data_IF_601738776280
#
_entry.id   IF_601738776280
#
_cell.length_a   1.000
_cell.length_b   1.000
_cell.length_c   1.000
_cell.angle_alpha   90.00
_cell.angle_beta   90.00
_cell.angle_gamma   90.00
#
_symmetry.space_group_name_H-M   'P 1'
#
loop_
_entity.id
_entity.type
_entity.pdbx_description
1 polymer ?
#
# COMPACT_ATOMS: atom_id res chain seq x y z
N UNK A 1 -11.66 32.19 2.69
CA UNK A 1 -12.22 33.10 4.20
C UNK A 1 -11.36 33.38 5.24
N UNK A 2 -10.97 34.26 5.70
CA UNK A 2 -10.23 34.98 6.68
C UNK A 2 -10.81 34.39 7.93
N UNK A 3 -11.17 33.30 9.00
CA UNK A 3 -11.91 33.55 10.17
C UNK A 3 -10.83 33.83 11.62
N UNK A 4 -10.89 35.05 11.69
CA UNK A 4 -9.08 35.56 12.34
C UNK A 4 -8.71 35.22 11.69
N UNK A 5 -7.21 35.30 13.03
CA UNK A 5 -6.08 35.11 12.52
C UNK A 5 -5.56 33.64 11.53
N UNK A 6 -6.57 32.94 11.25
CA UNK A 6 -6.33 31.59 10.16
C UNK A 6 -6.27 32.40 8.95
N UNK A 7 -5.67 31.80 8.07
CA UNK A 7 -5.65 31.29 6.69
C UNK A 7 -5.88 29.99 6.04
N UNK A 8 -6.68 29.83 5.00
CA UNK A 8 -7.05 28.75 4.40
C UNK A 8 -6.69 28.42 3.02
N UNK A 9 -5.70 27.76 2.75
CA UNK A 9 -5.18 27.78 1.23
C UNK A 9 -5.93 26.16 0.96
N UNK A 10 -6.62 26.22 -0.31
CA UNK A 10 -7.15 25.05 -0.63
C UNK A 10 -5.89 24.75 -2.07
N UNK A 11 -5.78 23.19 -1.87
CA UNK A 11 -4.62 22.71 -2.72
C UNK A 11 -5.42 21.86 -3.56
N UNK A 12 -5.26 21.09 -4.74
CA UNK A 12 -5.63 20.30 -5.96
C UNK A 12 -4.47 19.86 -6.38
N UNK A 13 -4.34 18.79 -5.97
CA UNK A 13 -3.70 17.92 -6.37
C UNK A 13 -3.48 16.54 -7.62
N UNK A 14 -2.73 16.61 -8.42
CA UNK A 14 -2.78 15.62 -9.41
C UNK A 14 -1.74 14.89 -9.82
N UNK A 15 -1.77 13.49 -9.76
CA UNK A 15 -0.74 12.45 -9.54
C UNK A 15 -0.05 12.65 -11.19
N UNK A 16 1.08 12.67 -11.07
CA UNK A 16 1.97 12.57 -12.85
C UNK A 16 2.51 11.43 -12.59
N UNK A 17 2.90 10.43 -11.72
CA UNK A 17 2.85 9.06 -11.85
C UNK A 17 2.21 7.74 -10.42
N UNK A 18 2.62 7.00 -10.79
CA UNK A 18 1.74 5.84 -10.06
C UNK A 18 2.18 6.17 -8.48
N UNK A 19 0.99 6.54 -7.47
CA UNK A 19 1.16 6.88 -5.72
C UNK A 19 0.41 5.50 -5.19
N UNK A 20 1.46 5.38 -4.49
CA UNK A 20 1.08 3.96 -3.33
C UNK A 20 1.42 5.15 -1.72
N UNK A 21 0.06 4.59 -1.09
CA UNK A 21 0.30 5.01 0.18
C UNK A 21 -0.27 3.96 1.13
N UNK A 22 0.21 3.04 1.52
CA UNK A 22 0.05 1.98 2.07
C UNK A 22 -0.72 2.20 3.13
N UNK A 23 -1.98 0.87 3.58
CA UNK A 23 -2.77 0.80 5.05
C UNK A 23 -2.03 -0.07 6.03
N UNK A 24 -0.98 -0.92 5.55
CA UNK A 24 -0.19 -1.86 6.88
C UNK A 24 -0.62 -2.78 6.33
N UNK A 25 -1.69 -3.23 5.51
CA UNK A 25 -2.39 -4.55 5.46
C UNK A 25 -2.33 -5.02 3.70
N UNK A 26 -1.42 -6.06 4.03
CA UNK A 26 -1.35 -7.15 2.84
C UNK A 26 -2.43 -8.39 2.35
N UNK A 27 -2.76 -8.50 0.65
CA UNK A 27 -3.26 -9.82 0.63
C UNK A 27 -2.36 -10.64 0.38
N UNK A 28 -2.57 -11.76 0.71
CA UNK A 28 -1.61 -13.32 0.02
C UNK A 28 -2.35 -13.75 -0.83
N UNK A 29 -1.71 -14.57 -1.80
CA UNK A 29 -2.72 -15.61 -2.83
C UNK A 29 -3.80 -16.37 -2.28
N UNK A 30 -4.49 -16.65 -1.15
CA UNK A 30 -5.50 -17.11 -0.38
C UNK A 30 -6.65 -15.95 -0.36
N UNK A 31 -6.60 -14.72 -0.60
CA UNK A 31 -7.50 -13.73 -0.07
C UNK A 31 -7.60 -13.12 -1.48
N UNK A 32 -7.36 -13.00 -2.75
CA UNK A 32 -7.29 -12.45 -3.75
C UNK A 32 -7.19 -13.19 -5.05
N UNK A 33 -7.85 -12.93 -5.67
CA UNK A 33 -8.36 -13.99 -7.16
C UNK A 33 -7.30 -13.23 -8.52
N UNK A 34 -6.28 -13.85 -8.99
CA UNK A 34 -5.85 -13.02 -9.93
C UNK A 34 -6.05 -13.41 -11.22
N UNK A 35 -6.43 -13.34 -12.12
CA UNK A 35 -7.07 -13.71 -13.79
C UNK A 35 -6.31 -13.39 -14.68
N UNK A 36 -5.39 -14.97 -15.27
CA UNK A 36 -4.12 -13.99 -16.21
C UNK A 36 -4.35 -14.06 -17.24
N UNK A 37 -6.41 -14.49 -17.44
CA UNK A 37 -6.64 -14.57 -19.17
C UNK A 37 -6.93 -12.71 -19.21
N UNK A 38 -7.56 -12.18 -18.23
CA UNK A 38 -8.44 -10.97 -18.15
C UNK A 38 -7.08 -9.98 -17.50
N UNK A 39 -5.63 -10.30 -16.85
CA UNK A 39 -5.01 -9.25 -16.34
C UNK A 39 -5.59 -8.21 -14.79
N UNK A 40 -7.00 -9.21 -14.25
CA UNK A 40 -7.39 -8.49 -13.31
C UNK A 40 -6.87 -8.97 -12.44
N UNK A 41 -6.68 -8.57 -10.78
CA UNK A 41 -7.01 -8.79 -9.42
C UNK A 41 -8.52 -8.53 -9.18
N UNK A 42 -8.95 -9.24 -8.81
CA UNK A 42 -10.57 -9.65 -7.59
C UNK A 42 -9.99 -9.58 -5.93
N UNK A 43 -10.71 -8.67 -5.71
CA UNK A 43 -10.90 -8.05 -4.19
C UNK A 43 -12.00 -8.72 -3.87
N UNK A 44 -12.00 -9.83 -2.82
CA UNK A 44 -13.22 -10.59 -2.05
C UNK A 44 -14.11 -9.69 -1.37
N UNK A 45 -15.22 -9.71 -1.39
CA UNK A 45 -16.02 -9.24 -0.22
C UNK A 45 -16.29 -10.44 0.67
N UNK A 46 -15.58 -10.02 1.86
CA UNK A 46 -15.36 -11.59 2.46
C UNK A 46 -16.57 -12.45 3.04
N UNK A 47 -17.51 -11.39 3.66
CA UNK A 47 -18.85 -11.96 4.03
C UNK A 47 -19.41 -12.43 2.77
N UNK A 48 -19.58 -12.11 1.81
CA UNK A 48 -20.43 -12.69 0.27
C UNK A 48 -19.73 -14.07 0.25
N UNK A 49 -18.50 -13.70 -0.13
CA UNK A 49 -18.06 -15.09 -0.33
C UNK A 49 -18.04 -16.12 0.58
N UNK A 50 -17.66 -15.57 2.02
CA UNK A 50 -18.40 -17.32 2.79
C UNK A 50 -19.77 -17.71 2.79
N UNK A 51 -20.56 -16.44 2.66
CA UNK A 51 -22.04 -16.72 2.41
C UNK A 51 -21.98 -17.62 1.07
N UNK A 52 -21.63 -17.70 -0.57
CA UNK A 52 -21.49 -18.41 -1.33
C UNK A 52 -21.21 -19.57 -1.04
N UNK A 53 -19.67 -19.61 -0.51
CA UNK A 53 -19.13 -21.30 -0.10
C UNK A 53 -19.41 -21.82 0.70
N UNK A 54 -20.84 -21.23 1.57
CA UNK A 54 -21.68 -21.94 1.75
C UNK A 54 -22.80 -22.21 1.33
N UNK A 55 -23.51 -22.13 0.29
CA UNK A 55 -24.74 -21.70 -0.38
C UNK A 55 -24.28 -23.09 -1.35
N UNK A 56 -22.79 -23.35 -1.65
CA UNK A 56 -22.12 -24.44 -2.25
C UNK A 56 -21.23 -25.76 -1.52
N UNK A 57 -21.65 -25.55 -0.27
CA UNK A 57 -21.83 -26.67 0.24
C UNK A 57 -19.60 -26.36 0.41
N UNK A 58 -19.30 -25.94 0.37
CA UNK A 58 -17.12 -26.10 0.27
C UNK A 58 -16.64 -25.42 0.70
N UNK A 59 -17.62 -24.83 2.55
CA UNK A 59 -16.78 -24.12 3.60
C UNK A 59 -16.25 -24.92 3.97
N UNK A 60 -16.13 -26.38 4.63
CA UNK A 60 -14.98 -27.10 4.98
C UNK A 60 -13.68 -27.38 4.38
N UNK A 61 -14.25 -27.65 2.55
CA UNK A 61 -12.97 -27.59 1.99
C UNK A 61 -11.83 -26.16 1.89
N UNK A 62 -12.77 -25.04 1.79
CA UNK A 62 -11.79 -23.79 2.01
C UNK A 62 -11.11 -23.40 3.41
N UNK A 63 -11.85 -23.80 4.54
CA UNK A 63 -11.28 -23.86 5.45
C UNK A 63 -9.97 -24.85 5.83
N UNK A 64 -10.03 -26.20 5.23
CA UNK A 64 -8.57 -27.12 5.15
C UNK A 64 -7.64 -26.23 3.63
N UNK A 65 -8.25 -25.52 2.99
CA UNK A 65 -7.06 -24.76 2.13
C UNK A 65 -6.60 -23.90 2.67
N UNK A 66 -7.03 -22.68 3.67
CA UNK A 66 -6.48 -21.99 4.13
C UNK A 66 -5.38 -22.78 5.27
N UNK A 67 -5.43 -23.94 5.89
CA UNK A 67 -4.64 -24.32 6.79
C UNK A 67 -3.73 -25.08 6.32
N UNK A 68 -3.93 -25.80 4.59
CA UNK A 68 -2.52 -25.65 3.93
C UNK A 68 -1.24 -24.92 3.65
N UNK A 69 -0.29 -25.41 3.76
CA UNK A 69 0.87 -25.02 3.43
C UNK A 69 1.32 -24.95 1.63
N UNK A 70 0.91 -25.98 0.84
CA UNK A 70 0.68 -26.07 -0.37
C UNK A 70 -0.40 -25.99 -0.93
N UNK A 71 -0.21 -25.54 -2.51
CA UNK A 71 -1.17 -25.27 -2.91
C UNK A 71 -2.21 -23.91 -2.29
N UNK A 72 -1.08 -22.62 -2.19
CA UNK A 72 -1.76 -21.50 -1.83
C UNK A 72 -2.24 -20.33 -2.65
N UNK A 73 -3.04 -20.86 -3.81
CA UNK A 73 -3.38 -20.10 -4.86
C UNK A 73 -5.25 -20.42 -5.09
N UNK A 74 -5.65 -19.39 -4.53
CA UNK A 74 -7.19 -19.02 -4.36
C UNK A 74 -8.26 -19.07 -6.03
N UNK A 75 -7.45 -18.73 -6.50
CA UNK A 75 -7.86 -18.93 -8.21
C UNK A 75 -8.01 -20.90 -8.00
N UNK A 76 -7.20 -21.11 -8.21
CA UNK A 76 -6.61 -23.10 -8.16
C UNK A 76 -7.83 -23.40 -7.53
N UNK A 77 -7.81 -23.02 -5.98
CA UNK A 77 -9.24 -23.51 -5.02
C UNK A 77 -10.61 -23.66 -6.04
N UNK A 78 -10.59 -22.19 -6.25
CA UNK A 78 -11.80 -22.12 -6.96
C UNK A 78 -12.08 -22.71 -8.42
N UNK A 79 -11.42 -23.03 -9.06
CA UNK A 79 -11.70 -23.43 -10.21
C UNK A 79 -11.68 -25.51 -10.07
N UNK A 80 -10.92 -26.05 -8.67
CA UNK A 80 -11.14 -27.13 -8.59
C UNK A 80 -12.34 -27.28 -8.13
N UNK A 81 -13.13 -26.71 -7.58
CA UNK A 81 -14.35 -26.67 -7.03
C UNK A 81 -15.37 -26.46 -7.74
N UNK A 82 -15.51 -26.19 -9.09
CA UNK A 82 -16.27 -25.68 -10.12
C UNK A 82 -16.52 -24.71 -10.26
N UNK A 83 -15.78 -23.46 -9.32
CA UNK A 83 -16.22 -21.93 -9.04
C UNK A 83 -15.71 -21.25 -10.25
N UNK A 84 -16.04 -20.60 -11.43
CA UNK A 84 -15.44 -20.32 -12.19
C UNK A 84 -15.56 -18.64 -12.50
N UNK A 85 -14.89 -17.67 -13.51
CA UNK A 85 -15.02 -16.51 -13.02
C UNK A 85 -16.23 -15.76 -13.22
N UNK A 86 -17.19 -16.24 -14.44
CA UNK A 86 -18.54 -15.71 -14.38
C UNK A 86 -19.44 -15.59 -13.05
N UNK A 87 -18.94 -16.60 -11.87
CA UNK A 87 -19.14 -16.77 -10.67
C UNK A 87 -18.54 -15.26 -10.00
N UNK A 88 -17.49 -14.81 -9.99
CA UNK A 88 -16.62 -14.07 -9.41
C UNK A 88 -17.34 -12.89 -8.59
N UNK A 89 -18.07 -12.15 -9.76
CA UNK A 89 -18.89 -11.05 -9.40
C UNK A 89 -20.18 -11.24 -8.32
N UNK A 90 -20.60 -12.23 -8.15
CA UNK A 90 -21.15 -12.54 -6.75
C UNK A 90 -21.10 -12.38 -5.22
N UNK A 91 -19.69 -12.13 -5.53
CA UNK A 91 -18.65 -12.11 -3.99
C UNK A 91 -17.17 -11.44 -3.71
N UNK A 92 -16.63 -10.64 -5.31
CA UNK A 92 -16.01 -9.71 -4.83
C UNK A 92 -16.49 -8.41 -4.72
N UNK A 93 -15.68 -7.20 -4.30
CA UNK A 93 -16.01 -5.85 -4.43
C UNK A 93 -15.88 -4.97 -5.17
N UNK A 94 -14.91 -5.64 -5.89
CA UNK A 94 -13.96 -4.84 -6.77
C UNK A 94 -13.32 -5.14 -7.70
N UNK A 95 -12.58 -5.46 -8.70
CA UNK A 95 -11.73 -5.27 -9.11
C UNK A 95 -10.31 -4.53 -9.51
N UNK A 96 -9.12 -4.82 -9.91
CA UNK A 96 -8.21 -3.71 -11.00
C UNK A 96 -7.49 -4.20 -11.96
N UNK A 97 -6.60 -3.59 -12.63
CA UNK A 97 -5.75 -4.11 -13.61
C UNK A 97 -4.96 -4.41 -12.78
N UNK A 98 -4.46 -5.27 -12.94
CA UNK A 98 -3.00 -6.28 -12.75
C UNK A 98 -1.53 -5.27 -12.94
N UNK A 99 -1.69 -4.66 -14.00
CA UNK A 99 -0.80 -3.98 -15.16
C UNK A 99 0.49 -5.19 -15.16
N UNK A 100 1.39 -4.18 -14.57
CA UNK A 100 2.95 -4.96 -14.96
C UNK A 100 2.95 -6.44 -13.79
N UNK A 101 2.37 -5.82 -12.76
CA UNK A 101 2.64 -6.76 -11.94
C UNK A 101 2.07 -8.17 -12.31
N UNK A 102 1.19 -8.09 -13.75
CA UNK A 102 1.12 -9.66 -13.99
C UNK A 102 1.74 -10.63 -14.80
N UNK A 103 2.97 -9.81 -14.86
CA UNK A 103 4.11 -9.95 -15.75
C UNK A 103 5.38 -10.85 -15.06
N UNK A 104 4.92 -10.40 -13.73
CA UNK A 104 6.06 -10.46 -12.67
C UNK A 104 6.38 -11.97 -12.20
N UNK A 105 6.91 -12.59 -12.26
CA UNK A 105 6.96 -14.37 -12.02
C UNK A 105 6.43 -14.56 -10.30
N UNK A 106 6.24 -15.28 -9.59
CA UNK A 106 5.33 -15.84 -8.37
C UNK A 106 5.44 -14.16 -7.99
N UNK A 107 4.34 -13.56 -8.46
CA UNK A 107 3.46 -12.54 -7.87
C UNK A 107 2.92 -12.93 -6.79
N UNK A 108 3.22 -12.62 -5.36
CA UNK A 108 2.53 -13.38 -3.92
C UNK A 108 1.87 -12.50 -3.21
N UNK A 109 2.13 -11.29 -2.96
CA UNK A 109 1.29 -10.26 -2.34
C UNK A 109 0.87 -9.24 -3.12
N UNK A 110 -0.35 -9.06 -2.49
CA UNK A 110 -0.99 -7.21 -2.87
C UNK A 110 -0.51 -6.52 -2.14
N UNK A 111 -0.45 -5.24 -2.20
CA UNK A 111 -0.18 -4.25 -0.70
C UNK A 111 -1.64 -3.38 -0.67
N UNK A 112 -2.04 -3.10 -0.08
CA UNK A 112 -3.19 -2.63 -0.02
C UNK A 112 -3.28 -0.87 0.45
N UNK A 113 -3.83 -0.43 -0.95
CA UNK A 113 -4.27 1.06 -0.66
C UNK A 113 -4.69 1.76 0.73
N UNK A 114 -4.23 2.58 1.48
CA UNK A 114 -4.78 2.98 2.55
C UNK A 114 -6.68 3.47 2.14
N UNK A 115 -7.74 3.38 2.78
CA UNK A 115 -8.90 3.31 2.80
C UNK A 115 -9.64 3.81 3.59
N UNK A 116 -10.79 4.90 3.26
CA UNK A 116 -11.25 5.48 4.74
C UNK A 116 -12.53 4.73 4.93
N UNK A 117 -13.45 4.87 6.10
CA UNK A 117 -14.56 3.94 6.49
C UNK A 117 -15.43 3.50 5.43
N UNK A 118 -15.53 4.65 4.46
CA UNK A 118 -16.82 4.23 3.32
C UNK A 118 -15.71 3.12 2.42
N UNK A 119 -14.74 2.53 2.59
CA UNK A 119 -14.10 1.84 1.74
C UNK A 119 -13.18 2.64 0.41
N UNK A 120 -13.82 3.80 0.77
CA UNK A 120 -13.06 4.59 -0.81
C UNK A 120 -11.23 4.92 -0.36
N UNK A 121 -10.31 4.83 -1.69
CA UNK A 121 -8.96 5.11 -1.37
C UNK A 121 -9.11 6.36 -1.17
N UNK A 122 -8.46 7.27 0.04
CA UNK A 122 -8.11 8.46 -0.26
C UNK A 122 -6.20 8.84 0.50
N UNK A 123 -5.93 9.93 0.28
CA UNK A 123 -4.36 10.70 0.67
C UNK A 123 -4.58 11.25 1.92
N UNK A 124 -3.98 10.86 3.24
CA UNK A 124 -4.13 11.38 4.36
C UNK A 124 -3.30 12.58 4.46
N UNK A 125 -4.13 13.59 5.17
CA UNK A 125 -3.26 14.93 5.84
C UNK A 125 -2.22 14.97 6.20
N UNK A 126 -1.94 13.55 6.90
CA UNK A 126 -0.82 13.56 7.47
C UNK A 126 0.56 13.03 6.59
N UNK A 127 0.32 12.65 5.52
CA UNK A 127 1.30 11.79 4.16
C UNK A 127 1.66 13.11 3.24
N UNK A 128 0.63 14.15 3.23
CA UNK A 128 0.37 15.52 2.30
C UNK A 128 1.53 16.28 3.34
N UNK A 129 1.21 16.55 4.25
CA UNK A 129 1.53 17.43 5.73
C UNK A 129 3.15 17.00 5.85
N UNK A 130 3.56 14.98 5.64
CA UNK A 130 4.59 15.28 5.75
C UNK A 130 5.89 15.45 4.46
N UNK A 131 5.58 15.19 3.16
CA UNK A 131 6.10 16.01 1.69
C UNK A 131 6.35 17.27 2.14
N UNK A 132 5.57 18.28 2.59
CA UNK A 132 5.40 19.89 2.66
C UNK A 132 6.34 20.37 3.55
N UNK A 133 6.64 19.57 4.84
CA UNK A 133 7.61 19.49 5.92
C UNK A 133 8.73 19.33 5.10
N UNK A 134 9.37 17.85 4.79
CA UNK A 134 10.39 17.52 3.83
C UNK A 134 10.45 18.83 2.74
N UNK A 135 9.90 19.23 1.98
CA UNK A 135 10.06 20.43 1.16
C UNK A 135 10.65 21.70 2.31
N UNK A 136 9.83 21.70 3.24
CA UNK A 136 10.53 23.32 3.73
C UNK A 136 11.39 23.17 4.71
N UNK A 137 11.86 21.92 4.94
CA UNK A 137 13.06 21.32 5.60
C UNK A 137 14.08 21.91 4.78
N UNK A 138 13.98 20.62 3.56
CA UNK A 138 15.37 21.05 2.16
C UNK A 138 15.51 22.26 1.73
N UNK A 139 14.84 23.48 2.09
CA UNK A 139 14.67 24.92 1.76
C UNK A 139 15.52 25.26 2.82
N UNK A 140 15.11 25.49 3.68
CA UNK A 140 15.92 25.98 5.59
C UNK A 140 17.35 25.23 5.53
N UNK A 141 17.56 24.08 5.13
CA UNK A 141 18.75 23.74 5.77
C UNK A 141 19.83 24.40 4.39
N UNK A 142 19.27 24.56 3.48
CA UNK A 142 20.16 24.88 1.91
C UNK A 142 20.16 26.62 2.36
N UNK A 143 19.49 27.23 3.32
CA UNK A 143 19.93 28.24 3.46
C UNK A 143 20.51 28.57 4.33
N UNK A 144 21.04 27.94 5.33
CA UNK A 144 21.43 27.53 6.72
C UNK A 144 23.06 26.97 6.60
N UNK A 145 23.98 26.37 7.27
CA UNK A 145 25.28 26.12 7.39
C UNK A 145 24.76 24.43 6.66
N UNK A 146 25.12 24.52 5.28
CA UNK A 146 24.52 23.37 4.14
C UNK A 146 25.78 22.85 3.84
N UNK A 147 27.02 23.42 3.81
CA UNK A 147 27.66 22.86 3.51
C UNK A 147 28.69 22.43 4.66
N UNK A 148 28.87 22.59 6.23
CA UNK A 148 29.16 21.81 7.61
C UNK A 148 28.09 20.83 7.45
N UNK A 149 26.51 20.75 7.58
CA UNK A 149 25.66 19.75 7.56
C UNK A 149 26.51 18.22 5.94
N UNK A 150 26.42 19.14 5.03
CA UNK A 150 26.18 18.42 4.08
C UNK A 150 27.82 17.35 4.43
N UNK A 151 29.18 18.13 4.80
CA UNK A 151 30.24 16.70 5.06
C UNK A 151 30.31 16.52 6.11
N UNK A 152 29.37 16.79 7.50
CA UNK A 152 29.06 15.78 8.17
C UNK A 152 28.41 14.65 7.84
N UNK A 153 27.20 14.70 7.31
CA UNK A 153 26.37 13.32 6.44
C UNK A 153 27.44 12.75 5.58
N UNK A 154 28.49 13.11 4.40
CA UNK A 154 28.68 12.39 3.48
C UNK A 154 29.97 11.68 4.39
N UNK A 155 30.57 12.12 5.71
CA UNK A 155 31.80 11.63 6.14
C UNK A 155 30.89 10.58 7.19
N UNK A 156 29.60 10.76 7.66
CA UNK A 156 28.60 9.12 8.06
C UNK A 156 28.08 8.28 7.81
N UNK A 157 27.30 8.64 6.59
CA UNK A 157 27.49 8.12 5.44
C UNK A 157 28.18 7.12 5.14
N UNK A 158 29.15 7.09 5.16
CA UNK A 158 30.78 6.08 4.39
C UNK A 158 30.54 5.09 6.09
N UNK A 159 30.30 5.71 6.95
CA UNK A 159 30.02 4.89 8.14
C UNK A 159 28.95 3.74 8.48
N UNK A 160 28.60 2.83 7.80
CA UNK A 160 27.31 2.44 7.38
C UNK A 160 27.48 1.12 8.50
N UNK A 161 26.98 1.11 9.71
CA UNK A 161 26.42 0.11 10.67
C UNK A 161 25.32 -0.76 10.26
N UNK A 162 24.49 -0.54 9.86
CA UNK A 162 23.47 -1.08 9.93
C UNK A 162 21.85 -0.04 9.49
N UNK A 163 21.14 -0.73 8.38
CA UNK A 163 20.32 0.29 8.01
C UNK A 163 19.16 0.96 8.76
N UNK A 164 19.07 0.08 10.10
CA UNK A 164 18.19 0.77 11.07
C UNK A 164 18.73 2.33 12.12
N UNK A 165 20.01 2.49 11.61
CA UNK A 165 21.05 3.26 12.48
C UNK A 165 21.42 4.36 11.43
N UNK A 166 21.54 3.60 10.17
CA UNK A 166 22.32 4.54 9.10
C UNK A 166 21.68 6.41 9.38
N UNK A 167 22.24 7.36 9.71
CA UNK A 167 21.86 8.60 9.21
C UNK A 167 20.98 8.79 10.11
N UNK A 168 20.43 8.28 11.06
CA UNK A 168 19.69 8.45 12.05
C UNK A 168 19.54 9.60 13.17
N UNK A 169 21.03 9.94 13.32
CA UNK A 169 21.30 10.63 14.42
C UNK A 169 21.63 12.39 13.60
N UNK A 170 22.20 12.57 12.82
CA UNK A 170 22.38 13.39 11.79
C UNK A 170 20.70 13.88 11.07
N UNK A 171 19.76 13.18 11.00
CA UNK A 171 18.41 12.90 10.21
C UNK A 171 17.79 13.69 11.68
N UNK A 172 17.64 13.37 12.75
CA UNK A 172 16.85 14.21 14.17
C UNK A 172 17.24 15.12 14.38
N UNK A 173 19.11 15.74 14.23
CA UNK A 173 19.49 16.52 14.51
C UNK A 173 19.13 17.52 13.63
N UNK A 174 19.09 17.15 11.85
CA UNK A 174 18.83 18.37 10.91
C UNK A 174 16.91 18.53 11.28
N UNK A 175 16.32 17.82 11.68
CA UNK A 175 15.07 18.18 11.61
C UNK A 175 14.76 18.76 13.24
N UNK A 176 15.07 18.85 14.52
CA UNK A 176 15.92 19.77 15.56
C UNK A 176 16.22 20.99 15.10
N UNK A 177 16.92 21.03 14.60
CA UNK A 177 17.56 22.35 13.80
C UNK A 177 16.48 22.85 12.73
N UNK A 178 15.38 22.65 12.24
CA UNK A 178 14.36 23.20 11.32
C UNK A 178 13.32 23.19 12.04
N UNK A 179 12.79 22.40 12.97
CA UNK A 179 11.53 22.90 13.57
C UNK A 179 11.03 22.29 15.18
#
# INVERSE_FOLDING_TARGET
MKYGHLERIEMTLRNLAPVFIGSGESLTKKEYIFSPQKQLIYFLDFPKFIQFMKSRGLLAKFERFLTQSRNNDLRVFLEENSVREKDYLTFTSYSIEAGEAARIPNFREVLTFLKGPDGLPYIPGSSLKGVIRTALLAKLVKTGDWERNRAEIETEANNYRSSRFYLTRESNFLEQKAF
#
